data_IF_694046314740
#
_entry.id   IF_694046314740
#
_cell.length_a   1.000
_cell.length_b   1.000
_cell.length_c   1.000
_cell.angle_alpha   90.00
_cell.angle_beta   90.00
_cell.angle_gamma   90.00
#
_symmetry.space_group_name_H-M   'P 1'
#
loop_
_entity.id
_entity.type
_entity.pdbx_description
1 polymer ?
#
# COMPACT_ATOMS: atom_id res chain seq x y z
N UNK A 1 20.49 -5.90 -8.25
CA UNK A 1 20.21 -4.99 -7.58
C UNK A 1 20.79 -3.77 -8.30
N UNK A 2 19.63 -2.71 -8.48
CA UNK A 2 20.25 -1.40 -9.53
C UNK A 2 21.13 -0.54 -8.68
N UNK A 3 21.68 -0.13 -9.29
CA UNK A 3 23.02 0.79 -8.28
C UNK A 3 22.91 1.66 -7.47
N UNK A 4 21.54 2.36 -7.97
CA UNK A 4 21.27 3.83 -7.30
C UNK A 4 20.47 2.82 -5.91
N UNK A 5 19.86 1.84 -6.16
CA UNK A 5 18.84 1.61 -4.90
C UNK A 5 20.41 1.33 -3.49
N UNK A 6 21.37 0.48 -3.75
CA UNK A 6 22.57 0.61 -2.93
C UNK A 6 23.13 2.24 -2.30
N UNK A 7 22.94 2.84 -3.42
CA UNK A 7 23.57 4.03 -2.87
C UNK A 7 22.72 5.09 -2.01
N UNK A 8 21.07 4.79 -2.68
CA UNK A 8 20.55 5.28 -1.53
C UNK A 8 20.13 4.58 0.11
N UNK A 9 20.42 3.15 0.17
CA UNK A 9 20.62 2.77 1.15
C UNK A 9 21.70 3.19 1.91
N UNK A 10 22.94 3.40 1.31
CA UNK A 10 24.14 4.01 2.05
C UNK A 10 23.80 5.14 2.60
N UNK A 11 23.52 6.05 1.77
CA UNK A 11 23.12 7.33 2.01
C UNK A 11 22.28 7.73 3.45
N UNK A 12 21.18 6.66 3.60
CA UNK A 12 20.17 6.41 5.00
C UNK A 12 20.98 6.02 5.87
N UNK A 13 21.66 5.33 5.94
CA UNK A 13 22.70 4.82 7.17
C UNK A 13 23.97 5.76 7.24
N UNK A 14 24.06 6.88 6.49
CA UNK A 14 25.06 7.64 6.82
C UNK A 14 24.28 9.29 7.92
N UNK A 15 23.07 8.93 7.56
CA UNK A 15 21.93 10.41 8.01
C UNK A 15 21.96 10.28 9.65
N UNK A 16 21.77 11.38 10.57
CA UNK A 16 21.58 10.91 11.95
C UNK A 16 20.24 10.79 12.50
N UNK A 17 20.57 10.85 13.04
CA UNK A 17 18.74 10.40 13.79
C UNK A 17 17.35 11.08 13.76
N UNK A 18 18.22 12.26 13.67
CA UNK A 18 17.72 13.97 13.76
C UNK A 18 17.05 14.18 12.46
N UNK A 19 18.14 13.87 11.72
CA UNK A 19 17.80 13.92 9.98
C UNK A 19 16.56 13.07 9.53
N UNK A 20 17.15 11.66 9.92
CA UNK A 20 15.98 10.37 9.72
C UNK A 20 14.24 11.25 10.02
N UNK A 21 14.44 11.67 11.56
CA UNK A 21 13.25 11.75 12.19
C UNK A 21 12.65 12.77 11.18
N UNK A 22 13.57 13.76 10.61
CA UNK A 22 12.55 15.00 9.81
C UNK A 22 12.13 14.58 8.59
N UNK A 23 12.85 13.32 7.93
CA UNK A 23 12.31 12.83 7.28
C UNK A 23 11.48 12.28 7.23
N UNK A 24 11.03 11.57 8.32
CA UNK A 24 10.16 10.86 8.23
C UNK A 24 8.60 11.47 8.79
N UNK A 25 8.94 12.68 9.39
CA UNK A 25 7.85 13.72 9.31
C UNK A 25 7.39 14.09 8.23
N UNK A 26 8.02 14.78 7.31
CA UNK A 26 8.22 15.02 5.70
C UNK A 26 7.27 14.28 5.19
N UNK A 27 7.81 12.74 4.88
CA UNK A 27 7.00 11.83 3.73
C UNK A 27 5.65 11.26 5.02
N UNK A 28 5.33 11.50 6.27
CA UNK A 28 3.98 11.30 6.80
C UNK A 28 2.97 12.35 6.76
N UNK A 29 3.48 13.76 6.72
CA UNK A 29 2.98 14.89 5.58
C UNK A 29 2.29 15.39 4.43
N UNK A 30 3.22 14.75 3.78
CA UNK A 30 2.80 14.74 2.11
C UNK A 30 2.13 13.16 1.93
N UNK A 31 2.22 12.09 2.84
CA UNK A 31 0.82 11.09 2.85
C UNK A 31 -0.34 11.11 3.60
N UNK A 32 -0.14 12.50 4.72
CA UNK A 32 -1.54 13.00 4.57
C UNK A 32 -2.29 14.03 4.12
N UNK A 33 -1.89 14.43 3.48
CA UNK A 33 -2.58 15.00 2.19
C UNK A 33 -3.73 14.79 1.38
N UNK A 34 -4.14 14.01 2.32
CA UNK A 34 -5.43 12.89 1.25
C UNK A 34 -7.05 14.06 2.43
N UNK A 35 -7.06 15.19 2.47
CA UNK A 35 -8.19 15.92 3.01
C UNK A 35 -9.45 15.59 4.12
N UNK A 36 -9.57 16.20 4.60
CA UNK A 36 -10.85 17.85 4.07
C UNK A 36 -10.91 19.01 4.52
N UNK A 37 -10.28 19.50 4.23
CA UNK A 37 -10.59 21.32 4.52
C UNK A 37 -10.97 21.92 3.51
N UNK A 38 -12.52 22.35 3.78
CA UNK A 38 -13.46 23.29 3.28
C UNK A 38 -13.15 24.48 2.98
N UNK A 39 -12.68 24.81 1.56
CA UNK A 39 -12.22 26.00 1.15
C UNK A 39 -12.54 26.29 -0.60
N UNK A 40 -13.78 26.95 -0.83
CA UNK A 40 -14.30 26.77 -2.33
C UNK A 40 -13.25 27.41 -3.29
N UNK A 41 -12.64 26.64 -4.34
CA UNK A 41 -11.43 27.89 -5.07
C UNK A 41 -11.86 27.03 -6.01
N UNK A 42 -12.32 28.11 -7.51
CA UNK A 42 -12.38 27.71 -8.69
C UNK A 42 -11.64 27.93 -9.17
N UNK A 43 -11.80 26.05 -10.50
CA UNK A 43 -11.08 25.40 -11.73
C UNK A 43 -9.59 25.16 -11.68
N UNK A 44 -9.44 24.58 -12.52
CA UNK A 44 -10.08 23.53 -13.02
C UNK A 44 -8.91 21.80 -12.57
N UNK A 45 -10.06 21.22 -12.91
CA UNK A 45 -9.46 19.67 -13.08
C UNK A 45 -8.48 19.23 -13.98
N UNK A 46 -6.96 19.22 -13.57
CA UNK A 46 -6.09 18.81 -13.72
C UNK A 46 -6.64 17.25 -13.98
N UNK A 47 -6.60 16.70 -15.12
CA UNK A 47 -6.65 15.21 -15.58
C UNK A 47 -5.87 14.55 -15.11
N UNK A 48 -5.70 13.98 -13.95
CA UNK A 48 -4.84 12.54 -14.30
C UNK A 48 -5.68 11.70 -14.86
N UNK A 49 -5.24 10.98 -16.03
CA UNK A 49 -5.83 10.16 -16.61
C UNK A 49 -5.46 8.65 -16.15
N UNK A 50 -5.92 8.08 -14.70
CA UNK A 50 -5.93 7.15 -14.48
C UNK A 50 -6.27 6.24 -15.39
N UNK A 51 -4.87 5.76 -16.23
CA UNK A 51 -5.70 4.49 -17.07
C UNK A 51 -5.30 3.47 -16.58
N UNK A 52 -5.65 3.10 -15.52
CA UNK A 52 -5.31 1.43 -15.25
C UNK A 52 -6.52 1.74 -14.07
N UNK A 53 -7.39 0.71 -13.93
CA UNK A 53 -8.07 0.36 -12.55
C UNK A 53 -7.54 0.60 -11.21
N UNK A 54 -8.75 1.30 -9.94
CA UNK A 54 -8.22 0.61 -9.02
C UNK A 54 -7.80 -0.54 -8.30
N UNK A 55 -6.95 -0.81 -7.53
CA UNK A 55 -7.10 -1.95 -6.89
C UNK A 55 -8.02 -2.36 -6.04
N UNK A 56 -9.21 -1.79 -5.40
CA UNK A 56 -10.22 -2.01 -5.42
C UNK A 56 -11.24 -2.51 -6.32
N UNK A 57 -11.36 -1.95 -7.80
CA UNK A 57 -11.80 -2.20 -8.94
C UNK A 57 -11.33 -3.51 -9.29
N UNK A 58 -10.23 -3.54 -9.38
CA UNK A 58 -9.63 -5.61 -9.58
C UNK A 58 -9.86 -6.31 -8.40
N UNK A 59 -9.86 -6.18 -7.46
CA UNK A 59 -11.26 -6.96 -6.25
C UNK A 59 -12.38 -7.41 -6.64
N UNK A 60 -12.59 -6.24 -7.00
CA UNK A 60 -14.81 -6.27 -6.71
C UNK A 60 -14.52 -7.00 -8.50
N UNK A 61 -13.59 -6.64 -9.61
CA UNK A 61 -13.83 -8.13 -10.83
C UNK A 61 -13.74 -9.12 -10.69
N UNK A 62 -12.63 -9.64 -9.76
CA UNK A 62 -12.36 -10.67 -9.69
C UNK A 62 -13.47 -11.83 -8.48
N UNK A 63 -13.68 -10.88 -7.56
CA UNK A 63 -14.90 -11.60 -6.67
C UNK A 63 -16.40 -11.73 -7.59
N UNK A 64 -16.43 -11.19 -8.62
CA UNK A 64 -17.79 -11.14 -9.53
C UNK A 64 -18.12 -13.03 -9.92
N UNK A 65 -16.46 -13.28 -10.27
CA UNK A 65 -16.43 -15.18 -10.91
C UNK A 65 -16.21 -15.68 -9.64
N UNK A 66 -16.43 -15.27 -8.28
CA UNK A 66 -16.09 -16.43 -7.62
C UNK A 66 -17.51 -16.65 -7.07
N UNK A 67 -17.81 -18.16 -7.10
CA UNK A 67 -19.10 -18.87 -6.89
C UNK A 67 -19.44 -18.83 -5.04
N UNK A 68 -20.30 -19.01 -4.34
CA UNK A 68 -20.54 -18.94 -2.48
C UNK A 68 -19.47 -20.21 -2.26
N UNK A 69 -19.48 -21.39 -3.13
CA UNK A 69 -18.68 -22.34 -2.45
C UNK A 69 -17.09 -21.67 -2.56
N UNK A 70 -16.53 -21.40 -3.72
CA UNK A 70 -15.26 -20.89 -3.42
C UNK A 70 -15.07 -19.73 -2.32
N UNK A 71 -15.86 -18.99 -2.44
CA UNK A 71 -15.95 -17.86 -1.40
C UNK A 71 -15.52 -18.34 -0.34
N UNK A 72 -16.31 -19.61 0.28
CA UNK A 72 -16.23 -20.21 1.37
C UNK A 72 -14.50 -21.09 2.14
N UNK A 73 -14.02 -21.30 0.72
CA UNK A 73 -13.38 -21.85 0.57
C UNK A 73 -11.45 -20.71 1.16
N UNK A 74 -12.32 -19.37 1.20
CA UNK A 74 -11.08 -18.39 1.53
C UNK A 74 -10.47 -18.00 3.14
N UNK A 75 -9.48 -18.23 3.66
CA UNK A 75 -9.29 -17.74 4.86
C UNK A 75 -10.03 -16.75 5.89
N UNK A 76 -10.35 -16.84 6.34
CA UNK A 76 -11.25 -15.78 7.50
C UNK A 76 -10.23 -15.03 8.00
N UNK A 77 -9.32 -15.08 8.40
CA UNK A 77 -8.12 -14.09 8.68
C UNK A 77 -7.15 -13.28 7.32
N UNK A 78 -8.29 -13.33 6.41
CA UNK A 78 -7.56 -12.39 4.92
C UNK A 78 -6.66 -12.51 4.93
N UNK A 79 -6.43 -14.05 4.69
CA UNK A 79 -4.66 -14.54 4.41
C UNK A 79 -3.57 -13.43 5.61
N UNK A 80 -3.95 -13.42 6.23
CA UNK A 80 -2.71 -12.62 7.27
C UNK A 80 -1.57 -13.91 7.68
N UNK A 81 -1.39 -14.58 7.59
CA UNK A 81 -0.52 -15.78 7.59
C UNK A 81 0.48 -15.90 6.26
N UNK A 82 0.24 -15.31 5.45
CA UNK A 82 1.28 -15.43 4.31
C UNK A 82 2.48 -16.67 4.30
N UNK A 83 2.78 -16.83 5.17
CA UNK A 83 4.12 -17.72 5.11
C UNK A 83 3.50 -19.67 4.60
N UNK A 84 1.89 -19.11 5.60
CA UNK A 84 1.07 -20.57 5.64
C UNK A 84 0.58 -20.36 4.04
N UNK A 85 0.04 -19.73 3.55
CA UNK A 85 -0.49 -19.96 2.63
C UNK A 85 0.51 -19.89 1.33
N UNK A 86 1.72 -19.16 1.49
CA UNK A 86 2.38 -19.08 0.27
C UNK A 86 3.76 -20.71 0.36
N UNK A 87 4.07 -21.15 1.44
CA UNK A 87 4.85 -22.20 1.51
C UNK A 87 4.55 -23.45 2.45
N UNK A 88 3.09 -23.38 3.08
CA UNK A 88 2.48 -24.59 3.44
C UNK A 88 3.09 -24.46 4.74
N UNK A 89 4.15 -23.36 5.28
CA UNK A 89 4.08 -23.61 6.92
C UNK A 89 2.85 -23.67 8.10
N UNK A 90 3.11 -24.23 9.08
CA UNK A 90 1.68 -23.91 10.15
C UNK A 90 1.22 -22.80 10.74
N UNK A 91 0.11 -23.22 10.43
CA UNK A 91 -0.46 -21.78 11.04
C UNK A 91 -0.23 -21.21 12.43
N UNK A 92 0.30 -20.10 12.88
CA UNK A 92 0.60 -19.71 14.11
C UNK A 92 -0.39 -19.64 15.16
N UNK A 93 -0.54 -19.91 16.22
CA UNK A 93 -1.62 -19.74 17.33
C UNK A 93 -0.88 -18.68 18.02
N UNK A 94 -2.22 -17.71 17.90
CA UNK A 94 -2.20 -16.20 18.64
C UNK A 94 -3.15 -16.61 20.39
#
# INVERSE_FOLDING_TARGET
MSKQLSELIQAAEQLTPEEQLRLIAHLAQNMSTGSPSSQEHNQPASQTTKTGKSIWQIAEDFTKDLSQEELSKLPTDGAEQHDHYIYGTPKRTS
#
